data_IF_772880600877
#
_entry.id   IF_772880600877
#
_cell.length_a   1.000
_cell.length_b   1.000
_cell.length_c   1.000
_cell.angle_alpha   90.00
_cell.angle_beta   90.00
_cell.angle_gamma   90.00
#
_symmetry.space_group_name_H-M   'P 1'
#
loop_
_entity.id
_entity.type
_entity.pdbx_description
1 polymer ?
#
# COMPACT_ATOMS: atom_id res chain seq x y z
N UNK A 1 6.96 -12.69 11.69
CA UNK A 1 7.58 -11.07 12.08
C UNK A 1 7.64 -10.82 13.17
N UNK A 2 8.60 -10.99 14.39
CA UNK A 2 8.72 -10.21 15.37
C UNK A 2 8.12 -9.08 16.12
N UNK A 3 7.09 -8.82 16.02
CA UNK A 3 6.50 -7.44 16.18
C UNK A 3 6.91 -7.16 17.14
N UNK A 4 7.04 -7.32 18.60
CA UNK A 4 7.25 -7.12 19.95
C UNK A 4 8.58 -6.58 19.91
N UNK A 5 9.75 -7.18 19.10
CA UNK A 5 10.80 -6.76 19.00
C UNK A 5 11.31 -5.79 18.21
N UNK A 6 10.21 -5.66 17.22
CA UNK A 6 10.29 -4.30 16.42
C UNK A 6 10.03 -2.98 16.85
N UNK A 7 8.78 -2.97 17.58
CA UNK A 7 8.32 -2.02 18.59
C UNK A 7 9.60 -1.83 19.47
N UNK A 8 9.89 -2.61 20.44
CA UNK A 8 10.72 -2.25 21.51
C UNK A 8 12.20 -1.78 20.83
N UNK A 9 12.61 -2.02 19.76
CA UNK A 9 14.07 -1.62 19.61
C UNK A 9 13.74 -0.13 18.84
N UNK A 10 12.48 -0.20 18.01
CA UNK A 10 12.06 1.32 17.54
C UNK A 10 12.06 2.25 18.70
N UNK A 11 11.19 2.22 19.97
CA UNK A 11 9.94 3.11 20.70
C UNK A 11 10.94 2.96 21.92
N UNK A 12 11.79 1.83 22.27
CA UNK A 12 12.75 1.49 23.53
C UNK A 12 11.92 1.71 24.59
N UNK A 13 10.34 0.88 24.26
CA UNK A 13 9.25 0.50 25.51
C UNK A 13 8.58 -0.49 24.91
N UNK A 14 7.90 -1.59 25.82
CA UNK A 14 7.11 -2.55 25.48
C UNK A 14 6.12 -2.12 24.80
N UNK A 15 5.72 -3.39 23.52
CA UNK A 15 4.59 -2.71 22.66
C UNK A 15 2.78 -3.16 23.66
N UNK A 16 2.77 -3.58 24.85
CA UNK A 16 1.57 -3.15 25.83
C UNK A 16 1.60 -1.61 26.07
N UNK A 17 3.01 -0.67 26.21
CA UNK A 17 3.08 0.48 26.87
C UNK A 17 2.90 1.54 25.16
N UNK A 18 2.74 1.06 23.80
CA UNK A 18 2.97 1.62 23.22
C UNK A 18 1.27 1.79 23.13
N UNK A 19 1.33 3.28 22.14
CA UNK A 19 -0.10 3.60 21.24
C UNK A 19 -0.27 3.14 20.01
N UNK A 20 -1.44 2.86 19.52
CA UNK A 20 -2.15 2.57 18.36
C UNK A 20 -1.29 3.26 17.02
N UNK A 21 -1.32 4.24 17.81
CA UNK A 21 -0.44 5.21 16.41
C UNK A 21 1.12 4.64 16.16
N UNK A 22 1.93 4.34 17.08
CA UNK A 22 3.59 3.64 17.15
C UNK A 22 3.05 2.21 16.69
N UNK A 23 2.18 1.96 16.96
CA UNK A 23 2.21 0.11 16.58
C UNK A 23 1.66 0.27 14.80
N UNK A 24 0.95 1.14 14.96
CA UNK A 24 0.69 1.60 13.36
C UNK A 24 1.64 1.67 12.72
N UNK A 25 2.37 2.73 13.17
CA UNK A 25 3.69 3.19 12.30
C UNK A 25 4.93 2.46 12.00
N UNK A 26 5.21 1.36 13.43
CA UNK A 26 5.94 0.32 13.29
C UNK A 26 5.12 -0.63 12.22
N UNK A 27 3.96 -1.50 12.33
CA UNK A 27 3.68 -1.76 11.24
C UNK A 27 3.94 -2.14 9.91
N UNK A 28 3.73 -0.56 9.58
CA UNK A 28 3.66 -0.19 8.15
C UNK A 28 4.94 -0.12 7.29
N UNK A 29 5.86 0.57 8.19
CA UNK A 29 7.31 0.15 8.11
C UNK A 29 7.95 -1.55 7.98
N UNK A 30 7.81 -2.04 9.06
CA UNK A 30 8.39 -3.30 9.13
C UNK A 30 7.29 -4.48 7.48
N UNK A 31 6.14 -3.95 7.25
CA UNK A 31 5.32 -4.58 6.36
C UNK A 31 6.02 -4.02 4.58
N UNK A 32 6.23 -2.82 4.78
CA UNK A 32 6.53 -2.25 3.69
C UNK A 32 8.43 -2.44 3.42
N UNK A 33 9.13 -3.05 4.50
CA UNK A 33 10.53 -3.65 4.09
C UNK A 33 10.07 -5.14 3.81
N UNK A 34 9.18 -5.66 4.07
CA UNK A 34 8.92 -7.29 3.83
C UNK A 34 8.97 -7.26 2.35
N UNK A 35 7.61 -6.57 2.27
CA UNK A 35 7.12 -6.36 0.96
C UNK A 35 8.54 -6.34 0.10
N UNK A 36 8.88 -5.23 0.61
CA UNK A 36 10.78 -5.14 -0.68
C UNK A 36 11.45 -6.39 -0.53
N UNK A 37 11.80 -7.01 0.44
CA UNK A 37 12.39 -8.41 0.50
C UNK A 37 11.88 -9.47 -0.12
N UNK A 38 10.42 -9.40 -0.18
CA UNK A 38 9.81 -10.31 -1.05
C UNK A 38 9.89 -10.16 -2.50
N UNK A 39 9.95 -9.29 -2.61
CA UNK A 39 10.27 -8.37 -4.56
C UNK A 39 11.46 -9.03 -4.96
N UNK A 40 12.49 -8.38 -4.05
CA UNK A 40 14.05 -8.78 -4.44
C UNK A 40 14.25 -10.42 -4.25
N UNK A 41 13.82 -10.97 -3.66
CA UNK A 41 13.59 -12.68 -3.56
C UNK A 41 13.01 -13.17 -4.73
N UNK A 42 11.95 -12.79 -5.11
CA UNK A 42 11.41 -13.38 -6.50
C UNK A 42 12.26 -12.51 -7.45
N UNK A 43 12.54 -11.60 -7.87
CA UNK A 43 13.59 -10.55 -8.85
C UNK A 43 14.07 -11.60 -9.08
N UNK A 44 15.16 -12.29 -8.65
CA UNK A 44 16.23 -13.47 -8.17
C UNK A 44 16.36 -14.46 -8.83
N UNK A 45 14.66 -15.30 -8.35
CA UNK A 45 13.80 -16.74 -9.24
C UNK A 45 14.08 -15.97 -10.07
N UNK A 46 13.37 -15.07 -10.74
CA UNK A 46 12.60 -14.71 -12.31
C UNK A 46 13.80 -14.22 -13.08
N UNK A 47 15.00 -14.00 -12.45
CA UNK A 47 16.23 -13.27 -13.24
C UNK A 47 16.92 -14.60 -13.72
N UNK A 48 16.69 -16.15 -12.86
CA UNK A 48 16.53 -17.23 -13.39
C UNK A 48 16.26 -17.73 -14.16
N UNK A 49 14.71 -17.27 -14.06
CA UNK A 49 13.79 -17.90 -14.97
C UNK A 49 13.86 -17.06 -16.75
N UNK A 50 14.45 -16.12 -16.15
CA UNK A 50 14.41 -15.50 -16.95
C UNK A 50 14.87 -15.56 -19.07
N UNK A 51 16.15 -16.96 -18.59
CA UNK A 51 16.85 -17.55 -19.59
C UNK A 51 16.10 -18.26 -20.53
N UNK A 52 14.70 -19.03 -19.82
CA UNK A 52 13.68 -19.92 -20.72
C UNK A 52 12.48 -18.71 -21.06
N UNK A 53 13.11 -18.26 -22.69
CA UNK A 53 12.51 -18.21 -23.39
C UNK A 53 10.95 -17.14 -23.28
N UNK A 54 10.50 -16.41 -22.67
CA UNK A 54 9.16 -16.08 -21.75
C UNK A 54 9.40 -14.60 -21.23
N UNK A 55 10.77 -14.28 -20.64
CA UNK A 55 10.74 -13.40 -19.46
C UNK A 55 10.79 -12.19 -19.68
N UNK A 56 10.56 -11.61 -20.96
CA UNK A 56 11.29 -10.14 -21.80
C UNK A 56 9.64 -9.15 -21.14
N UNK A 57 8.49 -9.59 -21.45
CA UNK A 57 6.97 -8.97 -21.56
C UNK A 57 6.44 -8.69 -19.90
N UNK A 58 6.16 -7.30 -20.19
CA UNK A 58 5.77 -6.69 -18.87
C UNK A 58 5.07 -6.01 -19.27
N UNK A 59 3.57 -6.59 -18.03
CA UNK A 59 2.10 -5.79 -18.42
C UNK A 59 2.16 -4.13 -17.81
N UNK A 60 1.54 -3.25 -18.13
CA UNK A 60 1.36 -2.34 -17.86
C UNK A 60 -0.27 -2.05 -17.41
N UNK A 61 -1.15 -1.74 -16.76
CA UNK A 61 -2.07 -1.74 -16.38
C UNK A 61 -2.51 0.11 -15.85
N UNK A 62 -3.10 0.84 -17.29
CA UNK A 62 -3.03 2.15 -16.70
C UNK A 62 -4.20 2.25 -16.62
N UNK A 63 -4.62 3.19 -15.37
CA UNK A 63 -5.79 3.49 -15.28
C UNK A 63 -6.33 4.91 -14.73
N UNK A 64 -6.77 5.85 -14.76
CA UNK A 64 -7.28 7.23 -14.51
C UNK A 64 -7.49 6.58 -12.64
N UNK A 65 -7.90 5.72 -12.27
CA UNK A 65 -8.69 5.47 -11.03
C UNK A 65 -7.78 3.81 -10.45
N UNK A 66 -8.01 3.67 -8.89
CA UNK A 66 -7.45 2.71 -8.39
C UNK A 66 -8.44 2.88 -6.79
N UNK A 67 -9.00 1.84 -6.56
CA UNK A 67 -9.60 2.06 -5.47
C UNK A 67 -8.99 1.05 -4.56
N UNK A 68 -7.97 1.24 -4.09
CA UNK A 68 -7.21 -0.10 -3.38
C UNK A 68 -7.91 -0.44 -2.02
N UNK A 69 -8.11 0.89 -1.40
CA UNK A 69 -8.32 0.50 -0.14
C UNK A 69 -7.40 0.61 0.68
N UNK A 70 -7.99 0.29 2.28
CA UNK A 70 -6.77 0.20 3.22
C UNK A 70 -5.51 -1.19 3.01
N UNK A 71 -4.10 -0.88 3.34
CA UNK A 71 -3.18 -1.77 2.56
C UNK A 71 -3.09 -3.24 3.67
N UNK A 72 -2.48 -2.09 4.88
CA UNK A 72 -2.27 -3.01 6.14
C UNK A 72 -2.77 -4.66 5.95
N UNK A 73 -4.54 -4.52 6.56
CA UNK A 73 -4.29 -5.84 6.70
C UNK A 73 -3.98 -6.83 5.27
N UNK A 74 -4.55 -6.44 4.15
CA UNK A 74 -4.30 -6.77 2.89
C UNK A 74 -2.83 -7.55 3.03
N UNK A 75 -1.97 -6.58 2.94
CA UNK A 75 -0.38 -7.04 3.28
C UNK A 75 0.11 -8.00 4.28
N UNK A 76 -1.16 -7.98 5.39
CA UNK A 76 -0.80 -9.04 6.68
C UNK A 76 -0.85 -10.26 5.98
N UNK A 77 -1.94 -10.45 5.32
CA UNK A 77 -2.42 -11.27 4.86
C UNK A 77 -1.67 -12.41 4.04
N UNK A 78 -1.25 -11.14 2.84
CA UNK A 78 -0.38 -11.82 1.56
C UNK A 78 0.68 -12.25 2.32
N UNK A 79 1.58 -11.49 3.09
CA UNK A 79 2.68 -11.81 3.90
C UNK A 79 2.72 -13.03 4.70
N UNK A 80 1.48 -13.60 5.03
CA UNK A 80 1.21 -14.76 6.01
C UNK A 80 1.35 -14.42 7.41
N UNK A 81 1.43 -12.96 7.65
CA UNK A 81 1.87 -12.20 8.99
C UNK A 81 0.25 -12.09 10.16
N UNK A 82 -0.79 -12.12 9.15
CA UNK A 82 -2.21 -11.45 9.73
C UNK A 82 -2.14 -12.12 11.11
N UNK A 83 -2.29 -13.81 11.08
CA UNK A 83 -2.29 -14.59 12.81
C UNK A 83 -1.39 -14.01 13.64
N UNK A 84 -0.07 -14.42 13.22
CA UNK A 84 1.06 -13.73 14.58
C UNK A 84 0.91 -12.27 14.88
N UNK A 85 0.53 -11.56 13.73
CA UNK A 85 0.41 -10.52 14.58
C UNK A 85 -0.83 -9.62 15.35
N UNK A 86 -1.60 -10.36 15.01
CA UNK A 86 -2.84 -10.59 15.32
C UNK A 86 -2.31 -11.14 17.32
N UNK A 87 -2.02 -12.08 16.98
CA UNK A 87 -2.15 -12.85 18.92
C UNK A 87 -1.12 -12.17 19.17
N UNK A 88 0.16 -11.64 18.58
CA UNK A 88 0.91 -10.63 19.51
C UNK A 88 0.64 -9.36 20.29
N UNK A 89 -0.27 -8.73 19.16
CA UNK A 89 -1.26 -7.44 19.77
C UNK A 89 -2.20 -7.96 21.12
N UNK A 90 -2.97 -8.85 21.01
CA UNK A 90 -3.53 -9.60 21.79
C UNK A 90 -3.23 -9.80 23.27
N UNK A 91 -2.22 -10.59 22.62
CA UNK A 91 -1.26 -10.66 23.91
C UNK A 91 -0.75 -9.61 24.85
N UNK A 92 -0.53 -8.40 24.07
CA UNK A 92 0.07 -7.18 24.79
C UNK A 92 -1.36 -6.40 25.21
N UNK A 93 -2.26 -6.87 25.07
CA UNK A 93 -4.10 -6.09 25.35
C UNK A 93 -4.67 -4.54 23.94
N UNK A 94 -3.55 -5.38 23.47
CA UNK A 94 -4.25 -4.48 21.74
C UNK A 94 -5.12 -5.16 21.02
N UNK A 95 -5.74 -4.27 20.49
CA UNK A 95 -6.74 -4.70 19.25
C UNK A 95 -5.70 -4.52 17.71
N UNK A 96 -5.71 -5.21 16.95
CA UNK A 96 -5.58 -5.04 15.40
C UNK A 96 -6.47 -4.12 14.93
N UNK A 97 -7.77 -4.31 14.77
CA UNK A 97 -8.74 -3.92 14.39
C UNK A 97 -8.78 -2.48 14.69
N UNK A 98 -8.23 -1.46 15.85
CA UNK A 98 -8.23 -0.36 16.16
C UNK A 98 -7.24 0.24 15.59
N UNK A 99 -5.63 -0.75 15.16
CA UNK A 99 -4.71 0.20 14.59
C UNK A 99 -4.93 -0.06 13.16
N UNK A 100 -5.83 -1.05 12.77
CA UNK A 100 -6.48 -0.90 11.55
C UNK A 100 -7.48 0.47 11.01
N UNK A 101 -8.00 0.64 11.59
CA UNK A 101 -8.57 2.05 11.99
C UNK A 101 -8.03 3.41 11.97
N UNK A 102 -6.55 3.29 12.07
CA UNK A 102 -5.65 4.63 12.31
C UNK A 102 -4.95 4.97 10.93
N UNK A 103 -5.34 3.64 9.85
CA UNK A 103 -4.58 3.73 8.57
C UNK A 103 -5.66 4.91 7.61
N UNK A 104 -5.15 5.91 6.63
CA UNK A 104 -5.96 6.42 6.42
C UNK A 104 -5.61 5.40 5.02
N UNK A 105 -7.21 5.64 4.48
CA UNK A 105 -7.31 5.24 3.07
C UNK A 105 -6.96 5.77 1.35
N UNK A 106 -6.52 5.24 0.38
CA UNK A 106 -5.69 5.63 -0.19
C UNK A 106 -7.28 6.80 -1.44
N UNK A 107 -7.31 7.91 -1.54
CA UNK A 107 -8.12 8.33 -2.12
C UNK A 107 -7.73 8.54 -3.39
N UNK A 108 -7.58 7.27 -4.27
CA UNK A 108 -6.96 7.09 -5.62
C UNK A 108 -8.11 6.92 -7.04
N UNK A 109 -9.41 6.40 -6.40
CA UNK A 109 -10.64 6.23 -7.02
C UNK A 109 -11.83 6.46 -6.37
N UNK A 110 -12.72 5.89 -7.15
CA UNK A 110 -14.37 6.75 -6.43
C UNK A 110 -15.38 5.17 -6.47
N UNK A 111 -14.80 5.07 -7.83
CA UNK A 111 -16.07 3.62 -7.73
C UNK A 111 -15.83 1.88 -9.05
N UNK A 112 -16.50 1.66 -9.51
CA UNK A 112 -16.16 0.39 -10.19
C UNK A 112 -15.10 0.09 -11.18
N UNK A 113 -14.65 1.14 -11.51
CA UNK A 113 -13.81 0.99 -12.63
C UNK A 113 -12.13 1.17 -11.72
N UNK A 114 -12.08 1.89 -10.57
CA UNK A 114 -11.05 1.97 -9.43
C UNK A 114 -11.17 0.64 -9.09
N UNK A 115 -12.19 -0.06 -8.15
CA UNK A 115 -11.94 -1.76 -8.08
C UNK A 115 -11.74 -2.70 -8.66
N UNK A 116 -12.09 -1.97 -9.61
CA UNK A 116 -11.20 -3.33 -11.06
C UNK A 116 -10.35 -3.21 -11.22
N UNK A 117 -9.85 -2.20 -11.58
CA UNK A 117 -8.28 -1.73 -11.41
C UNK A 117 -7.31 -2.43 -10.53
N UNK A 118 -7.92 -1.62 -9.05
CA UNK A 118 -7.13 -2.65 -8.02
C UNK A 118 -7.23 -3.94 -7.91
N UNK A 119 -8.24 -4.69 -7.99
CA UNK A 119 -8.18 -6.16 -8.16
C UNK A 119 -7.76 -6.81 -9.28
N UNK A 120 -7.69 -6.25 -10.59
CA UNK A 120 -6.46 -6.47 -11.12
C UNK A 120 -5.41 -6.58 -10.79
N UNK A 121 -4.46 -5.39 -10.26
CA UNK A 121 -2.95 -5.44 -9.50
C UNK A 121 -3.10 -6.41 -8.45
N UNK A 122 -3.79 -6.54 -7.61
CA UNK A 122 -3.74 -7.77 -6.39
C UNK A 122 -3.57 -9.17 -7.16
N UNK A 123 -4.50 -9.40 -8.43
CA UNK A 123 -4.36 -10.92 -9.45
C UNK A 123 -3.48 -10.67 -10.11
N UNK A 124 -2.74 -9.76 -10.43
CA UNK A 124 -1.28 -9.46 -11.21
C UNK A 124 0.11 -9.85 -9.88
N UNK A 125 -0.51 -9.63 -9.03
CA UNK A 125 0.77 -9.74 -7.99
C UNK A 125 0.81 -11.31 -7.44
N UNK A 126 -0.85 -11.53 -7.27
CA UNK A 126 -1.04 -13.02 -6.56
C UNK A 126 -0.64 -14.40 -7.74
N UNK A 127 -0.45 -13.85 -8.99
CA UNK A 127 -0.21 -15.11 -10.29
C UNK A 127 1.08 -15.27 -10.14
N UNK A 128 1.94 -13.57 -9.88
CA UNK A 128 3.39 -14.26 -10.22
C UNK A 128 3.56 -13.49 -11.57
N UNK A 129 2.59 -12.41 -12.08
CA UNK A 129 3.52 -11.60 -12.71
C UNK A 129 3.64 -10.71 -12.99
N UNK A 130 4.97 -10.20 -13.99
CA UNK A 130 5.78 -9.53 -14.10
C UNK A 130 4.67 -8.01 -14.79
N UNK A 131 3.66 -7.55 -13.86
CA UNK A 131 3.71 -6.50 -14.25
C UNK A 131 2.81 -5.15 -12.88
N UNK A 132 2.57 -3.80 -13.54
CA UNK A 132 3.01 -2.59 -12.99
C UNK A 132 1.12 -2.16 -13.07
N UNK A 133 0.35 -1.39 -12.19
CA UNK A 133 -0.56 -0.80 -12.36
C UNK A 133 0.00 0.63 -12.25
N UNK A 134 -0.45 1.64 -13.21
CA UNK A 134 0.43 2.83 -13.69
C UNK A 134 -1.06 3.87 -13.49
N UNK A 135 -1.12 5.21 -12.48
CA UNK A 135 -2.06 6.16 -12.20
C UNK A 135 -1.51 7.11 -12.18
N UNK A 136 -2.24 7.88 -11.18
CA UNK A 136 -2.30 9.36 -11.19
C UNK A 136 -2.16 9.51 -9.33
N UNK A 137 -1.45 10.23 -8.87
CA UNK A 137 -1.41 10.12 -7.23
C UNK A 137 -2.31 11.39 -7.02
N UNK A 138 -3.44 11.44 -6.19
CA UNK A 138 -4.25 12.69 -6.18
C UNK A 138 -4.21 12.66 -4.69
N UNK A 139 -4.02 14.12 -4.54
CA UNK A 139 -3.90 14.57 -3.17
C UNK A 139 -5.46 14.30 -1.93
N UNK A 140 -6.24 15.10 -2.97
CA UNK A 140 -7.64 15.06 -2.28
C UNK A 140 -8.41 13.98 -2.40
N UNK A 141 -8.27 12.58 -3.70
CA UNK A 141 -9.13 11.79 -4.43
C UNK A 141 -10.43 12.89 -5.14
N UNK A 142 -11.47 12.44 -4.58
CA UNK A 142 -12.96 13.20 -4.97
C UNK A 142 -13.54 13.86 -4.12
N UNK A 143 -14.13 13.24 -3.01
CA UNK A 143 -14.26 14.25 -2.11
C UNK A 143 -14.86 13.20 -0.63
N UNK A 144 -14.73 14.18 0.52
CA UNK A 144 -15.20 13.36 1.80
C UNK A 144 -16.62 13.42 1.83
N UNK A 145 -17.53 13.12 1.66
CA UNK A 145 -18.83 13.02 1.84
C UNK A 145 -19.17 13.50 3.60
N UNK A 146 -20.17 14.23 4.00
CA UNK A 146 -20.27 14.50 5.33
C UNK A 146 -21.71 15.47 4.96
N UNK A 147 -22.77 15.14 6.24
CA UNK A 147 -23.89 15.21 6.13
C UNK A 147 -24.13 16.79 7.35
N UNK A 148 -24.81 17.80 6.54
CA UNK A 148 -25.22 19.03 7.50
C UNK A 148 -25.88 18.52 8.65
N UNK A 149 -26.41 19.83 9.49
CA UNK A 149 -27.53 19.49 10.66
C UNK A 149 -28.72 19.53 9.55
N UNK A 150 -29.03 19.74 8.41
CA UNK A 150 -30.68 19.20 7.80
C UNK A 150 -30.69 18.32 6.74
N UNK A 151 -29.44 17.54 7.18
CA UNK A 151 -29.21 15.25 6.65
C UNK A 151 -29.10 16.10 4.66
N UNK A 152 -28.85 17.03 4.48
CA UNK A 152 -27.76 17.27 3.05
C UNK A 152 -26.70 17.12 2.94
N UNK A 153 -26.43 16.81 1.99
CA UNK A 153 -24.59 16.03 1.71
C UNK A 153 -23.98 17.64 1.12
N UNK A 154 -22.68 17.75 1.53
CA UNK A 154 -21.77 18.63 1.52
C UNK A 154 -20.46 17.78 1.07
N UNK A 155 -19.57 17.94 0.29
CA UNK A 155 -18.41 17.79 0.06
C UNK A 155 -17.46 18.35 0.46
N UNK A 156 -16.23 17.74 1.23
CA UNK A 156 -15.35 18.29 1.31
C UNK A 156 -13.94 17.55 1.30
N UNK A 157 -12.33 18.37 1.17
CA UNK A 157 -11.48 18.31 0.49
C UNK A 157 -11.26 16.43 1.22
N UNK A 158 -10.66 15.44 0.42
CA UNK A 158 -10.50 14.50 1.49
C UNK A 158 -9.16 14.09 1.31
N UNK A 159 -7.94 14.72 2.53
CA UNK A 159 -6.70 14.05 2.19
C UNK A 159 -6.54 12.90 3.46
N UNK A 160 -5.55 11.91 2.06
CA UNK A 160 -4.64 10.98 2.52
C UNK A 160 -3.68 10.62 2.86
N UNK A 161 -2.76 11.69 2.12
CA UNK A 161 -1.74 11.84 2.60
C UNK A 161 -0.66 11.79 3.45
N UNK A 162 -0.07 10.89 4.34
CA UNK A 162 0.70 11.69 5.49
C UNK A 162 2.08 11.39 5.03
N UNK A 163 3.09 12.03 6.06
CA UNK A 163 4.07 11.80 6.04
C UNK A 163 4.92 10.43 6.11
N UNK A 164 4.46 9.52 6.82
CA UNK A 164 4.53 8.25 7.03
C UNK A 164 2.91 7.37 6.02
N UNK A 165 3.35 7.08 5.15
CA UNK A 165 2.18 6.14 4.12
C UNK A 165 3.15 4.78 3.50
N UNK A 166 1.98 4.10 2.74
CA UNK A 166 2.10 3.32 1.56
C UNK A 166 2.98 3.67 0.55
N UNK A 167 2.91 5.49 0.02
CA UNK A 167 3.68 5.84 -0.67
C UNK A 167 5.02 5.95 -0.74
N UNK A 168 5.95 5.44 -1.47
CA UNK A 168 7.37 5.54 -1.64
C UNK A 168 8.16 6.30 -2.59
N UNK A 169 8.66 7.42 -2.31
CA UNK A 169 8.95 8.59 -3.02
C UNK A 169 9.79 8.07 -3.99
N UNK A 170 9.95 7.90 -5.30
CA UNK A 170 11.81 7.65 -5.86
C UNK A 170 11.92 9.25 -6.40
N UNK A 171 13.52 8.63 -6.85
CA UNK A 171 14.30 9.46 -7.51
C UNK A 171 14.02 9.94 -9.12
N UNK A 172 13.19 9.31 -9.50
CA UNK A 172 12.75 9.25 -10.93
C UNK A 172 11.40 10.40 -11.14
N UNK A 173 11.63 11.30 -11.70
CA UNK A 173 11.28 12.21 -12.64
C UNK A 173 11.02 12.20 -14.26
N UNK A 174 9.69 12.95 -14.56
CA UNK A 174 9.69 12.99 -16.02
C UNK A 174 9.14 14.20 -16.53
N UNK A 175 9.71 15.38 -17.63
CA UNK A 175 9.31 16.79 -17.71
C UNK A 175 7.99 15.89 -18.83
N UNK A 176 6.49 17.14 -18.56
CA UNK A 176 5.86 16.82 -19.52
C UNK A 176 5.45 17.99 -19.83
N UNK A 177 5.19 17.99 -21.23
CA UNK A 177 5.18 19.47 -21.98
C UNK A 177 3.93 19.60 -22.20
N UNK A 178 3.07 20.35 -21.96
CA UNK A 178 1.52 20.94 -22.12
C UNK A 178 1.98 22.36 -23.63
N UNK A 179 1.18 22.64 -24.00
CA UNK A 179 0.86 23.74 -25.22
C UNK A 179 1.73 25.21 -24.67
N UNK A 180 2.12 25.67 -23.65
CA UNK A 180 2.92 26.51 -23.24
C UNK A 180 3.62 26.59 -22.06
N UNK A 181 4.06 25.24 -21.45
CA UNK A 181 4.37 25.17 -20.07
C UNK A 181 4.59 23.72 -19.80
N UNK A 182 5.48 23.49 -19.11
CA UNK A 182 6.42 21.69 -18.81
C UNK A 182 6.13 21.67 -17.71
N UNK A 183 5.31 20.70 -17.25
CA UNK A 183 5.45 20.22 -15.58
C UNK A 183 6.20 19.24 -15.30
N UNK A 184 6.56 18.87 -14.09
CA UNK A 184 7.54 17.34 -13.79
C UNK A 184 6.36 16.91 -12.98
N UNK A 185 6.52 15.77 -13.76
CA UNK A 185 5.92 14.58 -12.95
C UNK A 185 6.65 14.07 -12.21
N UNK A 186 6.78 13.29 -10.77
CA UNK A 186 7.32 12.32 -9.63
C UNK A 186 6.76 11.03 -9.73
N UNK A 187 7.60 10.47 -9.92
CA UNK A 187 7.08 8.68 -10.15
C UNK A 187 7.18 8.07 -7.92
N UNK A 188 5.98 7.86 -7.40
CA UNK A 188 5.72 6.79 -6.47
C UNK A 188 5.57 5.99 -6.59
N UNK A 189 6.49 5.05 -5.73
CA UNK A 189 5.60 3.59 -5.48
C UNK A 189 4.95 3.13 -4.25
N UNK A 190 3.77 2.12 -4.91
CA UNK A 190 3.15 1.56 -3.92
C UNK A 190 2.66 0.28 -3.83
N UNK A 191 3.57 -0.60 -2.88
CA UNK A 191 3.82 -2.21 -3.02
C UNK A 191 2.01 -2.55 -3.18
N UNK A 192 2.00 -3.23 -3.44
CA UNK A 192 1.06 -5.00 -3.38
C UNK A 192 1.02 -6.14 -3.96
N UNK A 193 1.17 -6.55 -2.68
CA UNK A 193 1.58 -7.88 -2.35
C UNK A 193 0.83 -9.11 -2.60
N UNK A 194 1.09 -10.04 -3.44
CA UNK A 194 0.05 -11.24 -3.70
C UNK A 194 0.67 -12.34 -3.03
N UNK A 195 -0.41 -13.00 -2.72
CA UNK A 195 -0.98 -13.84 -1.82
C UNK A 195 -0.38 -15.57 -2.27
N UNK A 196 0.19 -15.70 -1.11
CA UNK A 196 0.91 -17.53 -1.35
C UNK A 196 1.67 -17.38 -2.25
N UNK A 197 2.39 -16.55 -2.52
CA UNK A 197 3.79 -16.33 -3.75
C UNK A 197 4.91 -15.36 -3.25
N UNK A 198 5.60 -14.91 -4.38
CA UNK A 198 6.93 -14.67 -3.97
C UNK A 198 6.88 -13.21 -4.66
N UNK A 199 6.17 -12.61 -5.08
CA UNK A 199 5.57 -11.44 -5.84
C UNK A 199 5.09 -10.46 -5.59
N UNK A 200 5.10 -9.18 -5.33
CA UNK A 200 4.78 -7.79 -5.19
C UNK A 200 4.84 -6.74 -5.72
#
# INVERSE_FOLDING_TARGET
MNLTNAVKEKYKKPLASCTNEEIYLCLLEQVKKLAKEKENASAQETALAKETASGKRKLYYISAEFLIGKLLSNNLINLGLYDEVKKELEAAGKSLAEIEELEPEPSLGNGGLGRLAACFVDSIATLGLNGDGVGLNYHYGLFKQVFDKKHLQQETPNPWMEKESWLTKTGTSYQVPFGGFTVTSRLYDMDVTGYDNHST
#
